data_IF_371175818361
#
_entry.id   IF_371175818361
#
_cell.length_a   1.000
_cell.length_b   1.000
_cell.length_c   1.000
_cell.angle_alpha   90.00
_cell.angle_beta   90.00
_cell.angle_gamma   90.00
#
_symmetry.space_group_name_H-M   'P 1'
#
loop_
_entity.id
_entity.type
_entity.pdbx_description
1 polymer ?
#
# COMPACT_ATOMS: atom_id res chain seq x y z
N UNK A 1 13.30 19.92 -18.03
CA UNK A 1 13.20 21.24 -18.84
C UNK A 1 12.69 22.17 -18.07
N UNK A 2 13.14 23.67 -17.43
CA UNK A 2 12.10 24.43 -16.55
C UNK A 2 10.91 25.10 -17.54
N UNK A 3 9.89 25.10 -17.14
CA UNK A 3 8.66 25.59 -17.61
C UNK A 3 8.99 27.30 -18.09
N UNK A 4 8.39 27.49 -19.31
CA UNK A 4 8.63 28.54 -19.25
C UNK A 4 6.84 29.33 -19.53
N UNK A 5 6.73 30.46 -18.88
CA UNK A 5 5.45 30.56 -18.68
C UNK A 5 5.46 32.18 -19.77
N UNK A 6 6.73 32.47 -20.19
CA UNK A 6 6.34 34.33 -21.33
C UNK A 6 5.33 33.21 -22.27
N UNK A 7 5.64 31.90 -22.78
CA UNK A 7 5.04 31.86 -23.84
C UNK A 7 3.03 31.80 -23.53
N UNK A 8 2.35 32.04 -22.30
CA UNK A 8 1.32 32.16 -22.29
C UNK A 8 1.42 33.81 -22.26
N UNK A 9 0.60 34.50 -23.44
CA UNK A 9 0.32 35.93 -23.73
C UNK A 9 -0.75 36.72 -23.47
N UNK A 10 -1.71 36.07 -23.08
CA UNK A 10 -2.88 37.11 -22.43
C UNK A 10 -3.66 35.81 -21.19
N UNK A 11 -4.35 36.89 -20.51
CA UNK A 11 -4.76 36.36 -18.96
C UNK A 11 -5.57 35.15 -19.15
N UNK A 12 -6.52 34.63 -20.61
CA UNK A 12 -7.23 33.74 -20.51
C UNK A 12 -6.29 32.47 -20.60
N UNK A 13 -5.76 32.18 -21.70
CA UNK A 13 -4.43 31.32 -21.81
C UNK A 13 -3.84 30.80 -20.26
N UNK A 14 -3.80 31.79 -19.12
CA UNK A 14 -2.90 31.91 -18.25
C UNK A 14 -4.19 31.24 -17.42
N UNK A 15 -5.43 31.19 -17.34
CA UNK A 15 -6.64 31.05 -16.62
C UNK A 15 -6.78 29.57 -17.36
N UNK A 16 -7.13 28.75 -18.47
CA UNK A 16 -7.21 27.91 -19.12
C UNK A 16 -6.11 26.92 -18.43
N UNK A 17 -4.78 27.24 -18.58
CA UNK A 17 -3.33 26.50 -17.70
C UNK A 17 -3.59 26.13 -16.60
N UNK A 18 -4.15 27.12 -15.83
CA UNK A 18 -4.85 27.12 -14.27
C UNK A 18 -5.54 25.76 -13.89
N UNK A 19 -6.52 25.83 -14.74
CA UNK A 19 -7.34 25.66 -14.48
C UNK A 19 -7.25 23.79 -14.46
N UNK A 20 -6.63 23.60 -15.91
CA UNK A 20 -5.67 21.91 -16.16
C UNK A 20 -4.70 21.95 -14.71
N UNK A 21 -3.45 22.69 -14.60
CA UNK A 21 -3.08 22.47 -13.68
C UNK A 21 -3.73 21.97 -12.37
N UNK A 22 -4.81 22.62 -12.26
CA UNK A 22 -5.39 22.58 -10.79
C UNK A 22 -6.20 21.08 -10.32
N UNK A 23 -7.06 20.78 -11.75
CA UNK A 23 -7.06 19.54 -12.10
C UNK A 23 -6.52 18.39 -11.79
N UNK A 24 -5.51 18.49 -12.67
CA UNK A 24 -4.18 17.51 -12.31
C UNK A 24 -3.51 17.37 -11.02
N UNK A 25 -3.58 18.65 -10.40
CA UNK A 25 -3.11 18.15 -8.88
C UNK A 25 -3.91 18.09 -7.75
N UNK A 26 -5.18 18.05 -8.27
CA UNK A 26 -6.38 17.37 -7.44
C UNK A 26 -6.44 15.71 -7.49
N UNK A 27 -6.12 15.13 -9.03
CA UNK A 27 -5.90 14.03 -9.13
C UNK A 27 -4.92 13.28 -8.61
N UNK A 28 -3.52 14.10 -8.48
CA UNK A 28 -2.55 13.53 -7.67
C UNK A 28 -2.30 13.26 -6.12
N UNK A 29 -3.19 14.34 -5.92
CA UNK A 29 -3.88 14.51 -4.65
C UNK A 29 -4.43 13.62 -4.00
N UNK A 30 -5.53 12.83 -4.37
CA UNK A 30 -6.36 11.87 -4.80
C UNK A 30 -5.78 10.43 -4.69
N UNK A 31 -4.91 10.06 -5.82
CA UNK A 31 -4.21 9.02 -5.76
C UNK A 31 -2.77 9.10 -4.87
N UNK A 32 -2.38 9.86 -4.21
CA UNK A 32 -1.57 9.90 -2.87
C UNK A 32 -2.55 9.55 -1.72
N UNK A 33 -3.34 10.16 -1.41
CA UNK A 33 -4.70 9.63 0.19
C UNK A 33 -4.88 8.01 -0.39
N UNK A 34 -5.25 7.91 -1.35
CA UNK A 34 -6.00 6.38 -1.77
C UNK A 34 -4.89 5.47 -1.68
N UNK A 35 -3.30 5.71 -2.31
CA UNK A 35 -2.36 4.87 -1.40
C UNK A 35 -2.04 4.68 -0.08
N UNK A 36 -1.67 5.94 0.51
CA UNK A 36 -1.63 5.70 1.94
C UNK A 36 -3.00 5.02 2.84
N UNK A 37 -4.14 5.28 2.10
CA UNK A 37 -4.99 4.07 2.80
C UNK A 37 -4.64 2.84 2.61
N UNK A 38 -4.41 2.18 1.12
CA UNK A 38 -4.07 0.61 0.85
C UNK A 38 -2.68 0.33 1.95
N UNK A 39 -1.82 1.05 2.17
CA UNK A 39 -0.83 0.97 2.61
C UNK A 39 -0.94 0.54 4.31
N UNK A 40 -1.43 1.74 5.17
CA UNK A 40 -2.40 1.35 6.29
C UNK A 40 -3.12 0.09 6.08
N UNK A 41 -4.16 -0.52 4.89
CA UNK A 41 -4.70 -1.55 5.32
C UNK A 41 -3.96 -2.75 5.20
N UNK A 42 -2.36 -2.77 4.42
CA UNK A 42 -1.68 -3.78 4.58
C UNK A 42 -0.54 -4.14 5.50
N UNK A 43 -0.54 -3.06 6.26
CA UNK A 43 -0.10 -3.18 7.95
C UNK A 43 -0.69 -3.90 8.57
N UNK A 44 -2.01 -3.29 8.64
CA UNK A 44 -3.28 -3.80 9.11
C UNK A 44 -3.77 -5.32 8.89
N UNK A 45 -3.65 -5.67 7.69
CA UNK A 45 -3.45 -7.12 7.35
C UNK A 45 -2.10 -7.89 7.90
N UNK A 46 -1.17 -7.41 7.47
CA UNK A 46 0.09 -8.16 8.17
C UNK A 46 0.20 -8.25 9.40
N UNK A 47 -0.13 -7.27 10.30
CA UNK A 47 -0.17 -7.61 11.96
C UNK A 47 -1.67 -9.01 12.13
N UNK A 48 -2.66 -8.89 11.71
CA UNK A 48 -3.23 -9.83 11.97
C UNK A 48 -2.62 -11.30 11.05
N UNK A 49 -2.14 -11.36 9.98
CA UNK A 49 -2.01 -12.54 9.65
C UNK A 49 -0.55 -12.81 10.17
N UNK A 50 0.48 -11.97 11.26
CA UNK A 50 1.18 -12.43 11.94
C UNK A 50 1.00 -13.03 13.45
N UNK A 51 -0.26 -12.05 13.83
CA UNK A 51 -0.93 -12.98 14.90
C UNK A 51 -1.56 -14.01 14.69
N UNK A 52 -2.10 -14.71 13.45
CA UNK A 52 -2.56 -15.52 13.64
C UNK A 52 -1.91 -16.83 13.15
N UNK A 53 -0.96 -16.73 11.97
CA UNK A 53 0.65 -17.61 12.59
C UNK A 53 1.22 -17.96 13.89
N UNK A 54 1.44 -16.88 14.91
CA UNK A 54 1.84 -16.95 15.95
C UNK A 54 0.89 -17.95 16.81
N UNK A 55 -0.46 -17.82 16.16
CA UNK A 55 -1.70 -18.94 17.16
C UNK A 55 -1.33 -20.31 16.35
N UNK A 56 -1.34 -20.60 14.97
CA UNK A 56 -1.50 -21.56 14.68
C UNK A 56 -0.24 -22.36 15.07
N UNK A 57 0.87 -21.75 14.65
CA UNK A 57 2.54 -22.57 15.59
C UNK A 57 2.26 -22.96 16.56
N UNK A 58 1.48 -22.36 17.98
CA UNK A 58 1.27 -22.41 18.96
C UNK A 58 0.51 -23.97 18.84
N UNK A 59 -0.57 -23.91 18.32
CA UNK A 59 -1.23 -25.23 17.91
C UNK A 59 -0.95 -26.35 17.07
N UNK A 60 0.05 -26.22 16.28
CA UNK A 60 0.79 -27.15 15.80
C UNK A 60 1.87 -27.77 16.64
N UNK A 61 2.56 -27.15 17.73
CA UNK A 61 3.64 -26.94 18.50
C UNK A 61 3.10 -28.33 19.37
N UNK A 62 1.59 -27.62 20.17
CA UNK A 62 0.87 -28.21 21.34
C UNK A 62 0.20 -29.55 20.20
N UNK A 63 -0.12 -29.92 19.28
CA UNK A 63 -0.48 -31.33 18.72
C UNK A 63 0.83 -32.14 18.27
N UNK A 64 1.92 -31.39 18.14
CA UNK A 64 2.87 -32.40 17.92
C UNK A 64 3.73 -32.97 19.23
N UNK A 65 3.76 -32.23 20.08
CA UNK A 65 3.49 -32.48 22.03
C UNK A 65 2.79 -33.76 22.82
N UNK A 66 1.82 -33.87 22.00
CA UNK A 66 0.63 -34.96 22.87
C UNK A 66 1.07 -35.88 21.38
N UNK A 67 1.42 -35.64 20.27
CA UNK A 67 1.66 -37.20 19.51
C UNK A 67 3.06 -37.74 19.74
N UNK A 68 3.54 -37.19 20.40
CA UNK A 68 4.94 -37.59 20.80
C UNK A 68 4.62 -38.38 22.80
N UNK A 69 3.60 -38.58 23.02
CA UNK A 69 3.62 -38.76 24.33
C UNK A 69 3.45 -40.58 24.11
N UNK A 70 4.27 -41.35 24.74
CA UNK A 70 3.84 -42.57 24.55
C UNK A 70 2.46 -43.12 25.09
N UNK A 71 1.98 -44.71 24.22
CA UNK A 71 1.00 -44.80 25.34
C UNK A 71 -0.13 -44.29 24.96
N UNK A 72 -0.72 -43.06 23.75
CA UNK A 72 -1.84 -42.25 23.52
C UNK A 72 -3.00 -43.32 22.78
N UNK A 73 -4.08 -43.72 23.11
CA UNK A 73 -5.20 -44.16 22.67
C UNK A 73 -5.07 -44.07 21.16
N UNK A 74 -5.69 -44.68 20.40
CA UNK A 74 -5.84 -44.59 19.18
C UNK A 74 -6.52 -43.58 18.44
N UNK A 75 -7.84 -43.57 19.14
CA UNK A 75 -8.53 -42.42 18.66
C UNK A 75 -8.30 -41.09 19.17
N UNK A 76 -7.39 -40.61 20.35
CA UNK A 76 -7.05 -39.82 20.48
C UNK A 76 -5.71 -39.82 19.76
N UNK A 77 -4.85 -40.44 19.08
CA UNK A 77 -3.65 -40.35 18.42
C UNK A 77 -4.38 -39.88 16.85
N UNK A 78 -5.28 -40.40 16.04
CA UNK A 78 -5.75 -40.08 15.11
C UNK A 78 -6.50 -38.72 14.88
N UNK A 79 -7.57 -38.50 16.12
CA UNK A 79 -8.04 -37.10 16.39
C UNK A 79 -6.74 -36.18 16.77
N UNK A 80 -5.39 -36.35 17.27
CA UNK A 80 -4.45 -35.36 17.01
C UNK A 80 -3.80 -35.12 16.20
N UNK A 81 -3.47 -36.30 14.96
CA UNK A 81 -3.04 -36.17 13.77
C UNK A 81 -3.89 -35.59 12.53
N UNK A 82 -5.25 -35.59 12.85
CA UNK A 82 -6.14 -34.67 11.66
C UNK A 82 -6.40 -33.46 12.10
N UNK A 83 -6.06 -33.29 13.83
CA UNK A 83 -5.90 -31.89 14.18
C UNK A 83 -4.30 -30.93 13.58
N UNK A 84 -3.63 -31.61 13.71
CA UNK A 84 -2.29 -31.35 13.10
C UNK A 84 -2.17 -31.37 11.51
N UNK A 85 -2.87 -32.00 10.76
CA UNK A 85 -2.92 -31.56 9.16
C UNK A 85 -3.62 -30.60 9.46
N UNK A 86 -5.20 -29.83 9.82
CA UNK A 86 -5.37 -29.04 9.60
C UNK A 86 -4.43 -27.72 9.65
N UNK A 87 -4.00 -27.70 11.22
CA UNK A 87 -3.33 -26.86 11.70
C UNK A 87 -2.26 -26.20 10.31
N UNK A 88 -1.57 -27.19 9.92
CA UNK A 88 -0.15 -27.37 9.08
C UNK A 88 -1.06 -26.43 7.89
N UNK A 89 -2.45 -26.98 7.32
CA UNK A 89 -2.32 -26.35 6.10
C UNK A 89 -3.30 -24.97 6.15
N UNK A 90 -3.73 -24.63 7.43
CA UNK A 90 -3.90 -23.49 7.77
C UNK A 90 -3.03 -22.65 7.49
N UNK A 91 -1.34 -23.16 8.52
CA UNK A 91 -0.15 -22.27 8.36
C UNK A 91 0.21 -21.90 6.76
N UNK A 92 0.14 -23.00 5.68
CA UNK A 92 0.91 -22.94 4.39
C UNK A 92 -0.24 -21.82 3.87
N UNK A 93 -1.46 -21.70 4.02
CA UNK A 93 -2.58 -20.72 3.46
C UNK A 93 -2.29 -19.08 4.06
N UNK A 94 -1.91 -19.14 5.22
CA UNK A 94 -1.52 -18.21 6.27
C UNK A 94 -0.21 -17.29 5.87
N UNK A 95 1.06 -18.04 5.59
CA UNK A 95 2.07 -18.29 4.91
C UNK A 95 1.92 -17.52 3.43
N UNK A 96 1.21 -18.20 2.42
CA UNK A 96 0.45 -17.67 1.32
C UNK A 96 -0.04 -16.23 1.20
N UNK A 97 -1.03 -16.17 1.89
CA UNK A 97 -1.77 -14.88 2.44
C UNK A 97 -0.68 -13.66 2.71
N UNK A 98 0.16 -13.86 3.34
CA UNK A 98 1.59 -13.54 3.81
C UNK A 98 1.93 -12.40 2.95
N UNK A 99 1.97 -13.59 1.81
CA UNK A 99 3.05 -13.21 0.12
C UNK A 99 2.40 -12.08 -0.31
N UNK A 100 0.77 -11.84 -0.03
CA UNK A 100 -0.05 -11.07 -1.49
C UNK A 100 0.62 -9.51 -1.38
N UNK A 101 1.59 -8.95 -0.37
CA UNK A 101 2.07 -7.78 -0.80
C UNK A 101 3.79 -8.64 -0.31
N UNK A 102 4.21 -9.17 -1.56
CA UNK A 102 5.93 -9.10 -1.21
C UNK A 102 6.39 -7.88 -0.67
N UNK A 103 7.79 -8.06 -0.74
CA UNK A 103 8.92 -6.67 -0.08
C UNK A 103 8.78 -5.76 -1.64
N UNK A 104 9.03 -6.86 -2.54
CA UNK A 104 9.09 -6.13 -3.98
C UNK A 104 7.99 -5.14 -4.03
N UNK A 105 6.54 -5.73 -3.62
CA UNK A 105 4.99 -4.57 -4.14
C UNK A 105 5.44 -3.47 -3.31
N UNK A 106 5.93 -3.71 -1.64
CA UNK A 106 5.84 -2.04 -0.89
C UNK A 106 7.15 -1.48 -1.32
N UNK A 107 8.01 -1.76 -1.78
CA UNK A 107 9.48 -0.89 -2.78
C UNK A 107 8.50 -0.17 -3.77
N UNK A 108 7.72 -1.25 -4.52
CA UNK A 108 7.18 -0.33 -5.71
C UNK A 108 6.13 0.74 -5.85
N UNK A 109 5.54 0.61 -4.43
CA UNK A 109 4.49 1.39 -3.69
C UNK A 109 5.09 2.70 -3.36
N UNK A 110 6.31 2.47 -2.63
CA UNK A 110 7.09 3.63 -2.12
C UNK A 110 7.56 4.61 -3.29
N UNK A 111 8.27 3.72 -4.39
CA UNK A 111 8.57 4.73 -5.65
C UNK A 111 7.39 4.94 -6.03
N UNK A 112 6.16 4.78 -6.16
CA UNK A 112 5.16 5.29 -6.40
C UNK A 112 4.45 6.49 -5.63
N UNK A 113 4.65 6.67 -4.43
CA UNK A 113 4.40 8.08 -3.76
C UNK A 113 5.37 8.86 -3.54
N UNK A 114 6.67 8.40 -3.81
CA UNK A 114 7.61 9.48 -4.13
C UNK A 114 7.77 10.37 -5.48
N UNK A 115 6.83 9.39 -6.52
CA UNK A 115 6.42 9.85 -7.77
C UNK A 115 5.60 10.67 -7.89
N UNK A 116 4.67 10.45 -7.00
CA UNK A 116 3.29 11.19 -6.72
C UNK A 116 3.62 12.71 -5.81
N UNK A 117 4.33 12.35 -5.00
CA UNK A 117 4.73 13.54 -4.06
C UNK A 117 5.68 14.65 -5.21
N UNK A 118 6.73 14.15 -6.19
CA UNK A 118 7.36 15.04 -6.83
C UNK A 118 6.52 15.43 -7.81
N UNK A 119 4.83 14.85 -8.51
CA UNK A 119 4.11 15.48 -9.45
C UNK A 119 4.10 16.64 -8.53
N UNK A 120 3.42 16.46 -7.43
CA UNK A 120 2.20 17.68 -6.65
C UNK A 120 3.45 18.81 -6.43
N UNK A 121 4.78 18.57 -6.48
CA UNK A 121 5.46 19.22 -6.51
C UNK A 121 6.15 20.69 -7.32
N UNK A 122 5.81 19.74 -8.87
CA UNK A 122 5.94 20.13 -9.96
C UNK A 122 4.84 20.80 -10.26
N UNK A 123 3.36 20.63 -10.56
CA UNK A 123 2.26 20.93 -10.58
C UNK A 123 2.06 22.52 -9.50
N UNK A 124 2.36 22.20 -8.31
CA UNK A 124 2.36 23.45 -7.53
C UNK A 124 3.38 24.38 -8.16
N UNK A 125 4.44 24.72 -8.20
CA UNK A 125 5.51 25.49 -8.62
C UNK A 125 4.80 25.92 -10.25
N UNK A 126 4.08 25.01 -11.37
CA UNK A 126 3.49 25.21 -12.25
C UNK A 126 2.14 26.42 -12.06
N UNK A 127 2.09 26.22 -11.21
CA UNK A 127 0.43 27.33 -10.78
C UNK A 127 1.28 28.51 -9.89
N UNK A 128 2.05 28.48 -9.45
CA UNK A 128 2.69 29.59 -9.19
C UNK A 128 3.20 30.67 -10.15
N UNK A 129 4.13 30.27 -11.21
CA UNK A 129 4.47 30.75 -12.02
C UNK A 129 3.12 31.15 -13.06
N UNK A 130 2.48 30.68 -13.28
CA UNK A 130 1.60 30.84 -14.32
C UNK A 130 0.50 32.24 -14.04
N UNK A 131 0.25 31.65 -12.07
CA UNK A 131 -0.14 32.85 -11.49
C UNK A 131 0.52 34.22 -11.38
N UNK A 132 1.94 34.08 -11.90
CA UNK A 132 2.95 35.19 -11.66
C UNK A 132 2.68 35.82 -13.25
N UNK A 133 2.77 35.23 -13.77
CA UNK A 133 2.11 35.60 -15.38
C UNK A 133 1.29 36.74 -15.63
N UNK A 134 -0.05 35.63 -15.22
CA UNK A 134 -1.30 36.04 -15.36
C UNK A 134 -1.25 37.98 -14.66
N UNK A 135 -0.77 37.79 -13.67
CA UNK A 135 -0.65 38.96 -12.47
C UNK A 135 -0.27 40.39 -13.19
N UNK A 136 0.97 39.53 -14.66
CA UNK A 136 1.83 41.03 -15.24
C UNK A 136 1.01 40.90 -16.29
N UNK A 137 0.29 40.13 -17.15
CA UNK A 137 -0.62 40.66 -18.49
C UNK A 137 -1.88 41.62 -17.81
N UNK A 138 -1.95 41.34 -16.58
CA UNK A 138 -3.57 42.59 -16.83
C UNK A 138 -3.30 43.49 -15.45
N UNK A 139 -1.63 43.65 -15.36
CA UNK A 139 -1.02 45.31 -14.88
C UNK A 139 -0.57 46.22 -16.02
#
# INVERSE_FOLDING_TARGET
MALDPSILTNPAECDEVLDDLTAELASYQNRDTNQDYADTRSEQVKAKIKALLTGVEAEITAFTTILATVGLPDDVRKYNESKLRKANFRRANLLEQGSARSNAARFLAAVDAEQIDAQVAVLTNAITKVTERRAQLSA
#
